data_IF_748619944891
#
_entry.id   IF_748619944891
#
_cell.length_a   1.000
_cell.length_b   1.000
_cell.length_c   1.000
_cell.angle_alpha   90.00
_cell.angle_beta   90.00
_cell.angle_gamma   90.00
#
_symmetry.space_group_name_H-M   'P 1'
#
loop_
_entity.id
_entity.type
_entity.pdbx_description
1 polymer ?
#
# COMPACT_ATOMS: atom_id res chain seq x y z
N UNK A 1 2.00 27.63 -2.33
CA UNK A 1 1.72 26.34 -2.54
C UNK A 1 1.25 25.74 -2.78
N UNK A 2 1.35 25.68 -3.48
CA UNK A 2 0.88 25.28 -3.97
C UNK A 2 -0.15 24.20 -4.19
N UNK A 3 -0.14 24.54 -4.33
CA UNK A 3 -0.53 23.44 -4.34
C UNK A 3 -1.49 23.34 -4.24
N UNK A 4 -1.53 23.90 -4.02
CA UNK A 4 -2.30 23.19 -3.01
C UNK A 4 -3.64 22.70 -3.67
N UNK A 5 -4.44 22.75 -3.84
CA UNK A 5 -5.93 22.80 -4.37
C UNK A 5 -5.90 21.34 -4.69
N UNK A 6 -5.86 20.48 -5.69
CA UNK A 6 -5.91 19.07 -5.81
C UNK A 6 -4.22 18.65 -5.45
N UNK A 7 -3.37 19.75 -6.22
CA UNK A 7 -2.04 19.19 -5.13
C UNK A 7 -1.64 19.23 -4.09
N UNK A 8 -2.53 19.45 -2.95
CA UNK A 8 -2.25 19.59 -1.38
C UNK A 8 -2.88 18.17 -1.24
N UNK A 9 -3.62 17.27 -1.66
CA UNK A 9 -3.79 16.39 -1.18
C UNK A 9 -3.03 15.30 -1.79
N UNK A 10 -2.34 15.45 -2.88
CA UNK A 10 -1.40 14.59 -3.49
C UNK A 10 0.58 14.90 -2.69
N UNK A 11 0.39 15.92 -2.65
CA UNK A 11 1.12 16.23 -1.73
C UNK A 11 1.27 15.62 -0.56
N UNK A 12 0.68 15.63 0.14
CA UNK A 12 0.00 14.86 1.76
C UNK A 12 0.39 13.25 1.05
N UNK A 13 -0.30 12.43 0.35
CA UNK A 13 -0.13 11.81 -0.01
C UNK A 13 1.02 10.77 -0.32
N UNK A 14 1.61 11.58 -0.90
CA UNK A 14 3.30 11.27 -1.21
C UNK A 14 3.72 10.92 0.25
N UNK A 15 3.86 12.21 1.01
CA UNK A 15 4.16 12.49 2.47
C UNK A 15 4.01 11.66 3.24
N UNK A 16 2.97 10.52 3.17
CA UNK A 16 2.23 9.67 3.49
C UNK A 16 2.74 8.52 3.65
N UNK A 17 3.11 8.44 1.97
CA UNK A 17 3.25 6.92 1.58
C UNK A 17 5.33 6.73 1.82
N UNK A 18 5.87 8.25 1.97
CA UNK A 18 7.10 8.37 2.39
C UNK A 18 7.50 7.92 3.52
N UNK A 19 6.84 8.30 4.77
CA UNK A 19 6.55 8.29 6.34
C UNK A 19 6.56 6.39 6.18
N UNK A 20 5.60 6.09 5.57
CA UNK A 20 5.44 4.25 5.48
C UNK A 20 6.31 3.83 5.21
N UNK A 21 6.86 4.06 3.62
CA UNK A 21 8.18 3.31 3.36
C UNK A 21 9.55 3.53 4.56
N UNK A 22 9.57 4.47 5.09
CA UNK A 22 10.80 4.79 6.10
C UNK A 22 10.56 3.90 7.12
N UNK A 23 8.98 3.72 7.55
CA UNK A 23 8.84 3.65 8.82
C UNK A 23 8.90 1.76 8.60
N UNK A 24 8.43 0.86 7.07
CA UNK A 24 8.66 -0.26 7.26
C UNK A 24 9.99 -1.02 6.95
N UNK A 25 10.70 0.15 6.74
CA UNK A 25 12.22 -0.71 6.26
C UNK A 25 12.63 -0.42 7.88
N UNK A 26 12.24 0.66 8.74
CA UNK A 26 12.71 0.77 10.19
C UNK A 26 12.65 -0.74 10.66
N UNK A 27 11.49 -1.29 10.51
CA UNK A 27 10.51 -2.84 10.80
C UNK A 27 11.39 -4.17 10.02
N UNK A 28 12.06 -3.81 9.70
CA UNK A 28 12.98 -4.65 8.79
C UNK A 28 12.52 -5.33 7.63
N UNK A 29 11.53 -4.65 6.79
CA UNK A 29 11.36 -4.42 5.48
C UNK A 29 11.82 -4.29 4.40
N UNK A 30 11.72 -4.97 3.43
CA UNK A 30 12.71 -4.50 2.60
C UNK A 30 11.44 -3.94 1.30
N UNK A 31 11.97 -2.19 0.82
CA UNK A 31 11.10 -2.20 -0.22
C UNK A 31 11.16 -2.47 -1.63
N UNK A 32 10.28 -3.19 -1.91
CA UNK A 32 10.55 -3.63 -3.82
C UNK A 32 9.85 -2.71 -4.90
N UNK A 33 8.77 -1.95 -4.06
CA UNK A 33 8.49 -0.72 -5.27
C UNK A 33 7.64 0.18 -4.70
N UNK A 34 7.44 1.03 -5.36
CA UNK A 34 6.39 2.40 -4.43
C UNK A 34 5.82 2.65 -5.69
N UNK A 35 4.45 3.23 -5.27
CA UNK A 35 3.50 4.08 -6.25
C UNK A 35 3.29 3.14 -8.00
N UNK A 36 3.08 2.30 -8.43
CA UNK A 36 2.67 1.40 -9.20
C UNK A 36 1.81 1.65 -9.42
N UNK A 37 1.22 2.31 -10.59
CA UNK A 37 0.07 2.40 -11.29
C UNK A 37 -0.05 1.19 -12.50
N UNK A 38 -1.58 0.97 -12.47
CA UNK A 38 -1.86 0.18 -13.64
C UNK A 38 -2.58 0.98 -15.04
N UNK A 39 -2.54 0.11 -15.79
CA UNK A 39 -2.64 1.24 -16.95
C UNK A 39 -4.43 1.80 -16.72
N UNK A 40 -4.63 3.07 -17.35
CA UNK A 40 -5.85 3.74 -16.90
C UNK A 40 -6.50 2.96 -17.57
N UNK A 41 -7.59 2.60 -17.11
CA UNK A 41 -9.39 2.28 -17.55
C UNK A 41 -8.87 0.51 -17.82
N UNK A 42 -7.82 0.42 -17.03
CA UNK A 42 -7.66 -1.35 -17.08
C UNK A 42 -8.46 -1.89 -15.68
N UNK A 43 -8.88 -1.26 -14.85
CA UNK A 43 -9.74 -1.90 -13.51
C UNK A 43 -8.24 -1.61 -12.64
N UNK A 44 -7.85 -1.97 -13.17
CA UNK A 44 -6.10 -2.32 -11.83
C UNK A 44 -5.78 -1.47 -11.04
N UNK A 45 -5.82 -1.05 -9.67
CA UNK A 45 -5.11 0.12 -9.17
C UNK A 45 -3.85 0.27 -8.81
N UNK A 46 -3.86 1.78 -7.75
CA UNK A 46 -2.74 1.69 -8.00
C UNK A 46 -1.94 1.21 -6.48
N UNK A 47 -0.72 0.46 -6.30
CA UNK A 47 0.07 -0.22 -5.24
C UNK A 47 0.91 0.61 -4.56
N UNK A 48 0.11 1.16 -3.36
CA UNK A 48 1.37 2.31 -2.63
C UNK A 48 2.49 1.97 -2.46
N UNK A 49 2.47 0.60 -1.83
CA UNK A 49 4.11 0.01 -1.37
C UNK A 49 4.14 -1.31 -1.53
N UNK A 50 5.30 -1.62 -1.71
CA UNK A 50 5.33 -2.88 -2.28
C UNK A 50 6.47 -3.66 -1.52
N UNK A 51 6.63 -4.24 -0.53
CA UNK A 51 7.50 -4.65 1.02
C UNK A 51 7.39 -5.77 0.82
N UNK A 52 8.88 -6.87 0.95
CA UNK A 52 9.09 -7.93 1.55
C UNK A 52 10.07 -7.90 2.64
N UNK A 53 9.80 -9.37 3.56
CA UNK A 53 10.71 -9.81 4.36
C UNK A 53 10.59 -10.87 4.63
N UNK A 54 11.93 -11.85 4.50
CA UNK A 54 12.13 -13.21 4.12
C UNK A 54 11.42 -13.48 3.04
N UNK A 55 10.47 -14.35 2.72
CA UNK A 55 9.53 -15.05 1.83
C UNK A 55 7.83 -14.23 1.80
N UNK A 56 7.87 -13.57 2.13
CA UNK A 56 6.63 -13.26 2.54
C UNK A 56 6.68 -11.92 1.72
N UNK A 57 5.92 -11.58 0.70
CA UNK A 57 5.65 -9.93 0.07
C UNK A 57 4.13 -9.89 0.47
N UNK A 58 4.54 -8.48 0.60
CA UNK A 58 3.10 -7.40 1.69
C UNK A 58 3.07 -6.48 0.42
N UNK A 59 1.91 -6.28 -0.02
CA UNK A 59 1.34 -4.78 -0.87
C UNK A 59 0.83 -4.37 0.58
N UNK A 60 1.22 -3.03 0.46
CA UNK A 60 0.50 -2.12 1.75
C UNK A 60 0.06 -0.74 0.81
N UNK A 61 -1.26 -0.70 1.49
CA UNK A 61 -2.02 0.19 0.96
C UNK A 61 -1.40 0.97 2.87
N UNK A 62 -1.73 3.15 1.79
CA UNK A 62 -1.16 3.57 3.22
C UNK A 62 -2.52 4.73 2.78
N UNK A 63 -3.08 4.48 4.62
CA UNK A 63 -4.05 5.66 4.67
C UNK A 63 -4.06 6.64 5.51
N UNK A 64 -3.77 8.00 4.87
CA UNK A 64 -3.86 9.15 6.02
C UNK A 64 -5.03 9.55 6.74
N UNK A 65 -4.95 8.52 7.98
CA UNK A 65 -6.21 8.98 8.73
C UNK A 65 -5.66 9.18 10.08
N UNK A 66 -6.93 9.43 10.82
CA UNK A 66 -6.52 10.20 12.39
C UNK A 66 -6.97 8.47 12.84
N UNK A 67 -7.55 7.72 12.37
CA UNK A 67 -8.35 6.59 13.07
C UNK A 67 -7.75 5.03 12.44
N UNK A 68 -7.48 4.35 12.53
CA UNK A 68 -7.29 2.91 11.97
C UNK A 68 -8.49 2.13 11.66
N UNK A 69 -9.37 1.98 12.42
CA UNK A 69 -11.36 1.75 11.99
C UNK A 69 -11.17 3.17 10.68
N UNK A 70 -11.13 4.51 10.80
CA UNK A 70 -11.47 5.05 9.58
C UNK A 70 -10.64 4.55 8.27
N UNK A 71 -9.23 4.23 8.53
CA UNK A 71 -8.57 3.85 7.53
C UNK A 71 -9.28 2.33 6.65
N UNK A 72 -9.41 1.71 7.53
CA UNK A 72 -9.96 0.25 7.10
C UNK A 72 -11.12 0.62 6.48
N UNK A 73 -12.03 1.28 7.32
CA UNK A 73 -13.43 1.71 6.37
C UNK A 73 -13.47 2.28 4.97
N UNK A 74 -12.70 3.08 4.84
CA UNK A 74 -12.26 3.64 3.97
C UNK A 74 -11.89 2.65 2.56
N UNK A 75 -11.50 1.61 3.28
CA UNK A 75 -11.10 0.56 1.41
C UNK A 75 -12.60 -0.34 1.04
N UNK A 76 -13.34 0.03 0.70
CA UNK A 76 -14.16 -0.22 -0.26
C UNK A 76 -14.00 -1.87 -0.67
N UNK A 77 -15.13 -2.73 -1.04
CA UNK A 77 -14.60 -3.80 -1.49
C UNK A 77 -13.85 -3.74 -3.00
N UNK A 78 -15.04 -2.93 -3.86
CA UNK A 78 -14.01 -2.82 -5.26
C UNK A 78 -12.77 -1.93 -4.61
N UNK A 79 -12.52 -1.34 -3.91
CA UNK A 79 -10.55 -0.99 -4.23
C UNK A 79 -9.84 -2.05 -4.03
N UNK A 80 -10.57 -3.10 -2.92
CA UNK A 80 -9.54 -4.19 -2.78
C UNK A 80 -9.52 -5.26 -3.55
N UNK A 81 -10.58 -5.07 -4.65
CA UNK A 81 -10.79 -5.86 -5.95
C UNK A 81 -9.84 -5.05 -6.80
N UNK A 82 -9.71 -3.99 -6.44
CA UNK A 82 -8.57 -3.22 -7.71
C UNK A 82 -6.94 -3.19 -7.36
N UNK A 83 -6.66 -3.44 -6.08
CA UNK A 83 -5.51 -3.69 -5.62
C UNK A 83 -5.05 -5.19 -5.27
N UNK A 84 -6.15 -5.91 -5.47
CA UNK A 84 -6.03 -7.48 -5.33
C UNK A 84 -5.11 -7.90 -7.25
N UNK A 85 -5.86 -7.00 -8.12
CA UNK A 85 -5.38 -7.24 -9.86
C UNK A 85 -4.24 -6.54 -9.51
N UNK A 86 -3.75 -5.65 -8.96
CA UNK A 86 -2.69 -5.37 -9.53
C UNK A 86 -1.25 -5.85 -8.53
N UNK A 87 -1.96 -6.35 -7.31
CA UNK A 87 -0.53 -7.36 -6.94
C UNK A 87 -0.67 -8.60 -7.81
N UNK A 88 -1.44 -9.33 -8.34
CA UNK A 88 -1.20 -10.14 -9.07
C UNK A 88 -0.97 -9.89 -10.39
N UNK A 89 -1.02 -9.26 -11.25
CA UNK A 89 -0.01 -8.34 -12.20
C UNK A 89 1.23 -8.25 -11.59
N UNK A 90 1.67 -7.95 -10.64
CA UNK A 90 2.56 -6.98 -10.25
C UNK A 90 3.29 -8.52 -9.78
N UNK A 91 2.68 -9.62 -9.65
CA UNK A 91 3.87 -10.41 -8.57
C UNK A 91 4.09 -11.73 -10.44
N UNK A 92 2.68 -11.61 -11.33
CA UNK A 92 3.01 -11.94 -12.89
C UNK A 92 4.21 -11.87 -13.66
N UNK A 93 4.90 -10.15 -13.05
CA UNK A 93 5.58 -9.52 -13.86
C UNK A 93 7.31 -9.49 -13.12
N UNK A 94 7.26 -10.67 -11.90
CA UNK A 94 8.31 -10.40 -11.60
C UNK A 94 8.51 -11.94 -10.72
N UNK A 95 8.45 -12.82 -11.50
CA UNK A 95 8.58 -13.76 -10.78
C UNK A 95 10.10 -14.21 -10.78
N UNK A 96 10.93 -13.18 -10.87
CA UNK A 96 12.16 -13.46 -9.93
C UNK A 96 12.09 -13.21 -8.37
N UNK A 97 10.92 -12.29 -7.94
CA UNK A 97 11.05 -12.50 -6.73
C UNK A 97 10.72 -13.77 -5.84
N UNK A 98 11.40 -14.10 -4.87
CA UNK A 98 11.27 -15.23 -4.00
C UNK A 98 9.88 -14.98 -2.58
N UNK A 99 8.73 -15.85 -3.41
CA UNK A 99 7.72 -15.64 -2.88
C UNK A 99 7.42 -16.82 -1.93
N UNK A 100 6.55 -16.66 -0.72
CA UNK A 100 5.65 -18.11 0.08
C UNK A 100 4.74 -17.72 0.23
N UNK A 101 4.09 -16.35 0.02
CA UNK A 101 2.89 -16.01 0.61
C UNK A 101 3.10 -14.22 -0.18
N UNK A 102 1.57 -14.10 0.14
CA UNK A 102 1.36 -12.24 -0.44
C UNK A 102 0.36 -11.95 0.65
N UNK A 103 0.51 -11.12 1.06
CA UNK A 103 -0.19 -10.48 2.02
C UNK A 103 -0.13 -9.16 1.65
N UNK A 104 -2.19 -8.41 2.05
CA UNK A 104 -2.34 -7.02 2.48
C UNK A 104 -2.40 -6.44 3.27
N UNK A 105 -1.85 -5.21 3.41
CA UNK A 105 -1.44 -4.63 5.20
C UNK A 105 -1.82 -2.85 4.47
N UNK A 106 -2.23 -2.34 5.65
CA UNK A 106 -2.41 -1.29 5.76
C UNK A 106 -1.11 -0.22 6.23
N UNK A 107 -0.57 0.59 6.20
CA UNK A 107 -0.36 1.89 7.44
C UNK A 107 -0.84 3.22 7.12
N UNK A 108 -1.15 3.57 8.53
CA UNK A 108 -1.93 4.67 8.64
C UNK A 108 -1.07 5.20 9.36
N UNK A 109 -0.18 6.11 8.64
CA UNK A 109 1.02 7.67 8.85
C UNK A 109 0.05 8.45 9.72
N UNK A 110 0.10 8.07 11.18
CA UNK A 110 -0.57 9.26 12.08
C UNK A 110 0.41 10.36 12.27
N UNK A 111 0.28 11.12 12.65
CA UNK A 111 1.05 12.23 13.77
C UNK A 111 1.73 11.15 14.57
N UNK A 112 3.08 11.75 14.82
CA UNK A 112 3.73 10.99 15.95
C UNK A 112 4.09 9.18 14.85
N UNK A 113 3.16 8.30 15.78
CA UNK A 113 3.87 6.95 15.45
C UNK A 113 3.28 6.44 14.43
N UNK A 114 3.68 5.96 13.26
CA UNK A 114 2.66 5.11 12.35
C UNK A 114 2.04 3.88 12.78
N UNK A 115 0.50 3.60 12.27
CA UNK A 115 0.38 1.89 13.02
C UNK A 115 0.04 1.38 11.71
N UNK A 116 0.70 -0.15 11.87
CA UNK A 116 0.75 -1.14 11.08
C UNK A 116 -0.55 -1.77 11.44
N UNK A 117 -1.48 -2.17 10.21
CA UNK A 117 -2.38 -3.41 10.25
C UNK A 117 -1.67 -4.79 9.21
N UNK A 118 -0.91 -5.47 9.64
CA UNK A 118 -0.47 -6.57 8.89
C UNK A 118 -1.73 -7.50 8.48
N UNK A 119 -2.14 -8.05 7.57
CA UNK A 119 -2.79 -8.90 6.81
C UNK A 119 -4.27 -8.33 7.16
N UNK A 120 -4.49 -7.06 6.44
CA UNK A 120 -5.91 -6.25 6.79
C UNK A 120 -7.15 -7.03 6.23
N UNK A 121 -7.05 -7.38 4.97
CA UNK A 121 -7.72 -8.45 4.66
C UNK A 121 -7.26 -8.87 3.72
N UNK A 122 -8.22 -10.27 3.29
CA UNK A 122 -7.62 -11.97 2.62
C UNK A 122 -8.63 -11.90 1.49
N UNK A 123 -8.15 -11.92 0.47
CA UNK A 123 -9.18 -11.72 -0.76
C UNK A 123 -9.73 -13.35 -0.96
N UNK A 124 -8.88 -14.52 -0.68
CA UNK A 124 -8.87 -15.51 -0.74
C UNK A 124 -9.66 -16.67 0.49
N UNK A 125 -9.94 -15.72 1.75
CA UNK A 125 -10.23 -16.43 2.75
C UNK A 125 -11.60 -16.29 2.87
#
# INVERSE_FOLDING_TARGET
MVTEGCSGSSVRGRQAEQVAAVFMELMGWRVLGRNIRGERGSGVGELDLIVCRKNLVAFVEVKARDHVPDALEALSSRQRCRLERAAEMWMSCHGDVSCQGVRFDVVVPRSGCPQHVPDAWRPWG
#
